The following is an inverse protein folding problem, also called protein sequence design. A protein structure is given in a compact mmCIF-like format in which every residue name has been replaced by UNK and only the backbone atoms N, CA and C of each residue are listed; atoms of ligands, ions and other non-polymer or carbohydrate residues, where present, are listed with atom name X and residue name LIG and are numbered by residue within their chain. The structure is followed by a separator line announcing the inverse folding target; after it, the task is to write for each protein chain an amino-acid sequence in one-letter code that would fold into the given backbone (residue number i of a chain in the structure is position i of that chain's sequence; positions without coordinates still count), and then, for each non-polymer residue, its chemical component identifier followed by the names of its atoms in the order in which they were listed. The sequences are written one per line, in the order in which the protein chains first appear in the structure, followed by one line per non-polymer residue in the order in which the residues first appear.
data_IF_264296046844
#
_entry.id   IF_264296046844
#
_cell.length_a   1.000
_cell.length_b   1.000
_cell.length_c   1.000
_cell.angle_alpha   90.00
_cell.angle_beta   90.00
_cell.angle_gamma   90.00
#
_symmetry.space_group_name_H-M   'P 1'
#
loop_
_entity.id
_entity.type
_entity.pdbx_description
1 polymer ?
#
# COMPACT_ATOMS: atom_id res chain seq x y z
N UNK A 1 -8.27 -21.97 -6.75
CA UNK A 1 -8.08 -21.13 -6.12
C UNK A 1 -8.12 -19.58 -7.64
N UNK A 2 -9.49 -19.60 -8.19
CA UNK A 2 -9.12 -18.92 -9.50
C UNK A 2 -9.82 -17.89 -8.92
N UNK A 3 -9.45 -16.66 -9.68
CA UNK A 3 -10.05 -15.55 -9.30
C UNK A 3 -10.62 -15.31 -10.73
N UNK A 4 -11.85 -15.11 -11.26
CA UNK A 4 -12.90 -15.22 -12.40
C UNK A 4 -12.96 -13.56 -12.52
N UNK A 5 -12.42 -13.12 -13.08
CA UNK A 5 -12.56 -11.54 -13.26
C UNK A 5 -13.72 -11.76 -14.48
N UNK A 6 -15.18 -11.96 -13.96
CA UNK A 6 -16.32 -11.85 -15.18
C UNK A 6 -16.42 -10.73 -15.60
N UNK A 7 -15.87 -10.86 -16.39
CA UNK A 7 -16.29 -9.64 -17.63
C UNK A 7 -17.73 -10.04 -18.72
N UNK A 8 -18.40 -9.82 -17.99
CA UNK A 8 -20.03 -9.84 -18.27
C UNK A 8 -20.32 -9.53 -19.68
N UNK A 9 -20.10 -9.90 -21.19
CA UNK A 9 -20.41 -9.70 -22.29
C UNK A 9 -22.12 -9.92 -21.89
N UNK A 10 -22.91 -8.48 -22.26
CA UNK A 10 -24.25 -8.65 -22.26
C UNK A 10 -24.59 -6.95 -23.11
N UNK A 11 -25.03 -7.69 -24.70
CA UNK A 11 -25.80 -6.40 -25.25
C UNK A 11 -26.70 -6.09 -25.15
N UNK A 12 -27.60 -4.97 -25.32
CA UNK A 12 -28.97 -4.06 -25.74
C UNK A 12 -29.34 -3.14 -24.08
N UNK A 13 -29.98 -2.45 -24.98
CA UNK A 13 -30.99 -1.36 -24.72
C UNK A 13 -30.43 -0.48 -23.86
N UNK A 14 -30.44 0.80 -24.19
CA UNK A 14 -30.79 2.12 -23.53
C UNK A 14 -31.94 2.45 -22.19
N UNK A 15 -31.11 2.70 -21.25
CA UNK A 15 -31.64 3.39 -20.07
C UNK A 15 -30.81 3.78 -18.87
N UNK A 16 -31.48 5.08 -18.91
CA UNK A 16 -30.69 6.15 -17.96
C UNK A 16 -29.40 6.52 -17.46
N UNK A 17 -28.78 7.01 -17.70
CA UNK A 17 -27.36 7.51 -17.34
C UNK A 17 -28.07 8.66 -16.15
N UNK A 18 -28.06 8.67 -15.17
CA UNK A 18 -28.56 9.35 -14.00
C UNK A 18 -26.80 9.76 -13.59
N UNK A 19 -26.07 10.61 -13.82
CA UNK A 19 -25.10 11.34 -13.77
C UNK A 19 -25.41 11.51 -12.45
N UNK A 20 -24.88 10.51 -11.37
CA UNK A 20 -23.99 10.96 -9.85
C UNK A 20 -23.38 11.27 -10.14
N UNK A 21 -23.77 13.16 -9.34
CA UNK A 21 -22.91 13.79 -9.36
C UNK A 21 -22.48 14.22 -7.53
N UNK A 22 -20.98 13.79 -7.48
CA UNK A 22 -20.65 14.22 -6.30
C UNK A 22 -20.07 15.34 -6.03
N UNK A 23 -20.47 16.26 -4.91
CA UNK A 23 -19.29 17.07 -4.27
C UNK A 23 -18.23 16.50 -3.97
N UNK A 24 -17.28 17.60 -3.36
CA UNK A 24 -15.22 16.99 -2.81
C UNK A 24 -15.97 16.28 -1.81
N UNK A 25 -16.81 16.59 -0.71
CA UNK A 25 -16.85 16.03 0.34
C UNK A 25 -17.61 14.70 0.39
N UNK A 26 -18.97 14.56 -0.71
CA UNK A 26 -19.14 13.43 -0.91
C UNK A 26 -18.28 12.22 -1.36
N UNK A 27 -17.29 12.75 -2.42
CA UNK A 27 -16.51 11.75 -3.20
C UNK A 27 -15.43 11.12 -2.20
N UNK A 28 -15.01 12.16 -1.41
CA UNK A 28 -14.36 11.86 -0.20
C UNK A 28 -14.60 11.00 0.76
N UNK A 29 -15.88 11.05 1.47
CA UNK A 29 -16.63 10.04 2.02
C UNK A 29 -16.73 8.46 1.26
N UNK A 30 -17.56 8.56 0.39
CA UNK A 30 -17.75 7.29 -0.79
C UNK A 30 -16.55 7.06 -0.92
N UNK A 31 -15.28 7.55 -1.24
CA UNK A 31 -13.84 6.72 -1.46
C UNK A 31 -13.02 6.38 -0.20
N UNK A 32 -13.60 6.62 0.69
CA UNK A 32 -12.82 6.77 2.58
C UNK A 32 -11.62 7.48 2.19
N UNK A 33 -11.54 8.56 1.64
CA UNK A 33 -10.75 9.47 1.61
C UNK A 33 -10.63 10.86 2.26
N UNK A 34 -9.60 11.55 2.21
CA UNK A 34 -10.11 12.95 2.94
C UNK A 34 -10.49 14.34 1.59
N UNK A 35 -10.80 15.18 1.84
CA UNK A 35 -10.94 15.80 0.91
C UNK A 35 -9.63 17.06 0.44
N UNK A 36 -9.15 16.69 1.46
CA UNK A 36 -8.10 17.64 1.13
C UNK A 36 -6.75 16.59 0.02
N UNK A 37 -6.66 15.52 0.65
CA UNK A 37 -6.34 14.43 -0.48
C UNK A 37 -6.65 14.10 -2.36
N UNK A 38 -8.21 14.05 -1.61
CA UNK A 38 -9.07 14.98 -3.58
C UNK A 38 -7.78 15.80 -4.20
N UNK A 39 -7.87 17.05 -3.60
CA UNK A 39 -7.60 18.36 -3.91
C UNK A 39 -6.05 17.53 -4.18
N UNK A 40 -5.17 17.30 -3.80
CA UNK A 40 -3.92 17.05 -3.54
C UNK A 40 -4.11 16.11 -4.96
N UNK A 41 -4.43 15.04 -4.85
CA UNK A 41 -4.39 14.40 -5.91
C UNK A 41 -4.72 14.78 -7.51
N UNK A 42 -5.74 15.45 -7.70
CA UNK A 42 -6.46 16.94 -8.51
C UNK A 42 -5.07 17.79 -8.98
N UNK A 43 -4.28 18.49 -7.95
CA UNK A 43 -3.12 19.23 -8.13
C UNK A 43 -1.30 18.81 -8.39
N UNK A 44 -1.94 16.80 -8.27
CA UNK A 44 -0.72 16.10 -9.03
C UNK A 44 -1.21 15.74 -10.46
N UNK A 45 -2.13 16.10 -10.61
CA UNK A 45 -2.58 15.42 -12.50
C UNK A 45 -2.94 14.12 -12.04
N UNK A 46 -3.45 13.59 -11.06
CA UNK A 46 -3.58 12.40 -11.11
C UNK A 46 -5.74 12.04 -11.03
N UNK A 47 -6.42 13.54 -10.47
CA UNK A 47 -7.38 13.01 -10.77
C UNK A 47 -7.64 14.10 -11.96
N UNK A 48 -8.90 13.69 -12.97
CA UNK A 48 -8.78 15.09 -13.26
C UNK A 48 -9.56 16.19 -13.11
N UNK A 49 -9.45 17.87 -13.36
CA UNK A 49 -10.35 18.54 -12.92
C UNK A 49 -11.66 19.00 -12.30
N UNK A 50 -11.82 18.96 -11.18
CA UNK A 50 -13.24 18.83 -11.22
C UNK A 50 -14.37 19.61 -12.03
N UNK A 51 -15.44 18.83 -12.93
CA UNK A 51 -16.58 19.98 -13.46
C UNK A 51 -16.91 20.78 -12.41
N UNK A 52 -17.63 22.01 -12.91
CA UNK A 52 -18.27 23.16 -11.98
C UNK A 52 -19.78 22.67 -12.58
N UNK A 53 -20.31 23.27 -11.47
CA UNK A 53 -21.88 23.23 -11.49
C UNK A 53 -22.16 24.91 -11.95
N UNK A 54 -23.67 24.82 -12.55
CA UNK A 54 -23.72 26.30 -12.82
C UNK A 54 -24.04 26.95 -11.99
N UNK A 55 -24.05 26.57 -10.33
CA UNK A 55 -23.76 27.31 -8.98
C UNK A 55 -21.93 27.66 -8.85
N UNK A 56 -21.21 27.26 -9.68
CA UNK A 56 -19.92 27.40 -9.26
C UNK A 56 -19.05 26.55 -8.40
N UNK A 57 -20.22 25.30 -7.49
CA UNK A 57 -19.69 24.29 -6.99
C UNK A 57 -18.63 22.87 -8.05
N UNK A 58 -17.63 22.58 -7.19
CA UNK A 58 -16.82 21.21 -7.87
C UNK A 58 -17.60 19.80 -7.60
N UNK A 59 -18.09 19.22 -9.09
CA UNK A 59 -18.40 18.28 -8.97
C UNK A 59 -17.49 17.21 -9.60
N UNK A 60 -17.90 16.50 -9.36
CA UNK A 60 -17.09 15.61 -9.95
C UNK A 60 -18.33 13.82 -9.84
N UNK A 61 -17.66 12.98 -10.90
CA UNK A 61 -18.43 12.01 -11.07
C UNK A 61 -18.40 10.45 -11.07
N UNK A 62 -19.05 9.17 -11.43
CA UNK A 62 -18.71 8.19 -11.14
C UNK A 62 -16.96 7.54 -11.99
N UNK A 63 -16.73 8.48 -12.64
CA UNK A 63 -15.12 8.09 -13.13
C UNK A 63 -14.32 8.53 -12.30
N UNK A 64 -14.25 9.82 -11.34
CA UNK A 64 -13.52 10.17 -10.78
C UNK A 64 -13.32 9.76 -9.12
N UNK A 65 -14.86 9.04 -8.86
CA UNK A 65 -14.99 8.44 -7.73
C UNK A 65 -14.19 6.99 -7.75
N UNK A 66 -14.43 5.86 -9.22
CA UNK A 66 -13.56 4.51 -9.17
C UNK A 66 -12.19 5.28 -9.69
N UNK A 67 -11.62 5.85 -10.03
CA UNK A 67 -10.12 6.48 -10.04
C UNK A 67 -10.04 6.55 -8.74
N UNK A 68 -10.06 7.25 -7.78
CA UNK A 68 -10.05 7.13 -6.75
C UNK A 68 -9.75 6.01 -6.07
N UNK A 69 -10.49 5.41 -6.11
CA UNK A 69 -11.08 3.68 -5.78
C UNK A 69 -9.48 3.11 -6.05
N UNK A 70 -9.04 3.24 -7.28
CA UNK A 70 -7.86 2.56 -8.02
C UNK A 70 -6.84 3.01 -7.53
N UNK A 71 -6.86 4.55 -6.91
CA UNK A 71 -5.16 5.42 -6.52
C UNK A 71 -5.48 5.02 -5.01
N UNK A 72 -6.07 4.50 -4.45
CA UNK A 72 -6.33 4.20 -2.88
C UNK A 72 -5.94 2.57 -2.88
N UNK A 73 -6.08 2.14 -3.96
CA UNK A 73 -5.95 0.30 -3.62
C UNK A 73 -4.71 0.09 -4.15
N UNK A 74 -4.12 1.26 -5.22
CA UNK A 74 -2.45 0.95 -5.38
C UNK A 74 -1.55 1.13 -4.62
N UNK A 75 -2.17 2.21 -3.49
CA UNK A 75 -1.33 2.78 -2.45
C UNK A 75 -1.04 1.87 -1.50
N UNK A 76 -2.54 1.57 -0.75
CA UNK A 76 -2.37 -0.03 -0.02
C UNK A 76 -1.49 -0.89 -0.59
N UNK A 77 -1.02 -1.31 -1.75
CA UNK A 77 -0.27 -2.36 -1.92
C UNK A 77 1.11 -1.67 -2.41
N UNK A 78 1.21 -0.41 -1.86
CA UNK A 78 2.81 0.50 -1.45
C UNK A 78 3.30 0.32 -2.93
N UNK A 79 2.66 1.16 -4.00
CA UNK A 79 2.87 1.32 -5.10
C UNK A 79 3.39 3.06 -4.63
N UNK A 80 3.93 3.46 -5.77
CA UNK A 80 4.22 5.13 -5.97
C UNK A 80 3.48 5.95 -6.56
N UNK A 81 3.52 7.27 -6.44
CA UNK A 81 2.25 8.09 -6.86
C UNK A 81 3.37 7.55 -8.35
N UNK A 82 4.28 7.65 -9.13
CA UNK A 82 4.59 7.53 -10.44
C UNK A 82 3.92 6.45 -10.64
N UNK A 83 4.82 5.21 -9.99
CA UNK A 83 3.92 3.66 -10.48
C UNK A 83 2.46 4.01 -10.82
N UNK A 84 1.15 4.84 -10.22
CA UNK A 84 0.50 4.83 -10.07
C UNK A 84 -0.07 5.88 -11.36
N UNK A 85 0.63 6.73 -11.50
CA UNK A 85 0.51 7.45 -12.62
C UNK A 85 0.31 6.79 -13.90
N UNK A 86 1.77 5.98 -14.20
CA UNK A 86 2.07 5.08 -15.04
C UNK A 86 0.41 4.40 -15.07
N UNK A 87 0.11 3.45 -14.33
CA UNK A 87 -0.82 2.38 -14.30
C UNK A 87 -2.45 3.05 -14.53
N UNK A 88 -2.17 4.26 -14.14
CA UNK A 88 -3.56 4.93 -14.57
C UNK A 88 -3.69 5.10 -16.67
N UNK A 89 -2.35 5.36 -16.64
CA UNK A 89 -2.34 6.16 -18.22
C UNK A 89 -2.43 4.53 -18.80
N UNK A 90 -2.58 3.04 -18.31
CA UNK A 90 -2.60 1.58 -18.56
C UNK A 90 -4.31 1.99 -18.48
N UNK A 91 -5.23 1.97 -17.99
CA UNK A 91 -6.18 2.23 -17.38
C UNK A 91 -7.74 2.74 -18.23
N UNK A 92 -6.62 4.10 -18.63
CA UNK A 92 -7.63 4.67 -19.67
C UNK A 92 -7.52 4.12 -21.03
N UNK A 93 -6.66 3.16 -21.16
CA UNK A 93 -6.37 2.47 -22.65
C UNK A 93 -6.72 1.36 -22.79
N UNK A 94 -8.48 1.04 -23.20
CA UNK A 94 -8.49 -0.63 -22.61
C UNK A 94 -8.09 -1.62 -23.85
N UNK A 95 -7.07 -0.97 -25.27
CA UNK A 95 -6.57 -1.61 -25.95
C UNK A 95 -5.10 -1.79 -25.68
N UNK A 96 -4.36 -1.43 -24.82
CA UNK A 96 -2.91 -2.14 -24.41
C UNK A 96 -2.54 -2.70 -23.95
N UNK A 97 -1.31 -3.17 -24.31
CA UNK A 97 -0.98 -4.64 -23.60
C UNK A 97 -0.62 -4.17 -22.50
N UNK A 98 -0.78 -5.18 -21.04
CA UNK A 98 -1.27 -5.22 -19.88
C UNK A 98 0.68 -5.57 -19.59
N UNK A 99 1.63 -6.09 -20.29
CA UNK A 99 3.28 -6.46 -19.80
C UNK A 99 3.99 -5.61 -18.96
N UNK A 100 3.54 -4.27 -19.36
CA UNK A 100 4.15 -2.54 -18.78
C UNK A 100 3.87 -2.55 -17.21
N UNK A 101 2.35 -3.55 -17.25
CA UNK A 101 1.42 -3.04 -16.05
C UNK A 101 1.98 -3.96 -15.19
N UNK A 102 2.20 -5.76 -15.81
CA UNK A 102 2.72 -7.05 -14.79
C UNK A 102 4.25 -6.91 -14.46
N UNK A 103 5.08 -6.21 -15.21
CA UNK A 103 6.02 -5.89 -14.99
C UNK A 103 6.24 -5.24 -13.82
N UNK A 104 5.31 -4.12 -13.05
CA UNK A 104 5.76 -3.26 -11.98
C UNK A 104 4.54 -3.78 -11.17
N UNK A 105 4.18 -4.39 -10.91
CA UNK A 105 3.20 -5.96 -10.47
C UNK A 105 4.55 -6.81 -9.83
N UNK A 106 5.46 -7.55 -10.73
CA UNK A 106 6.55 -8.03 -10.13
C UNK A 106 7.61 -7.67 -9.53
N UNK A 107 7.60 -6.15 -9.90
CA UNK A 107 8.73 -5.31 -9.56
C UNK A 107 8.73 -4.77 -7.97
N UNK A 108 7.11 -4.76 -7.50
CA UNK A 108 6.52 -4.06 -6.02
C UNK A 108 6.50 -5.58 -5.64
N UNK A 109 6.35 -6.87 -5.60
CA UNK A 109 6.49 -7.85 -5.35
C UNK A 109 7.39 -8.85 -4.65
N UNK A 110 8.58 -8.33 -5.43
CA UNK A 110 9.87 -8.35 -4.77
C UNK A 110 10.43 -7.45 -4.06
N UNK A 111 9.72 -6.22 -3.79
CA UNK A 111 10.33 -5.45 -2.97
C UNK A 111 9.78 -5.94 -1.88
N UNK A 112 8.56 -6.76 -1.57
CA UNK A 112 7.70 -6.69 -0.62
C UNK A 112 8.30 -7.91 -0.04
N UNK A 113 8.85 -9.06 -0.89
CA UNK A 113 9.56 -10.41 -0.96
C UNK A 113 10.94 -9.85 -0.14
N UNK A 114 11.68 -8.99 -0.52
CA UNK A 114 12.80 -8.41 -0.08
C UNK A 114 12.67 -7.89 1.19
N UNK A 115 11.84 -7.30 1.75
CA UNK A 115 11.31 -6.31 2.75
C UNK A 115 10.76 -7.82 4.54
N UNK A 116 10.12 -8.62 3.51
CA UNK A 116 9.75 -9.91 4.35
C UNK A 116 10.63 -10.48 4.86
N UNK A 117 11.57 -10.85 4.10
CA UNK A 117 12.95 -11.51 4.30
C UNK A 117 13.69 -10.81 5.57
N UNK A 118 13.97 -9.43 5.15
CA UNK A 118 14.39 -8.54 6.33
C UNK A 118 13.49 -8.77 7.53
N UNK A 119 12.10 -8.53 7.56
CA UNK A 119 11.60 -8.58 8.79
C UNK A 119 11.57 -9.77 9.64
N UNK A 120 12.00 -10.99 8.72
CA UNK A 120 11.80 -12.11 9.58
C UNK A 120 13.05 -12.17 10.45
N UNK A 121 13.98 -11.97 9.81
CA UNK A 121 15.30 -12.12 9.78
C UNK A 121 15.65 -11.45 11.58
N UNK A 122 15.08 -10.24 11.70
CA UNK A 122 15.21 -8.90 12.94
C UNK A 122 14.06 -9.74 13.45
N UNK A 123 12.89 -10.52 13.26
CA UNK A 123 12.27 -11.34 14.21
C UNK A 123 12.73 -12.33 14.73
N UNK A 124 13.58 -13.35 14.23
CA UNK A 124 14.53 -14.19 14.65
C UNK A 124 15.25 -13.68 15.23
N UNK A 125 16.01 -12.72 15.45
CA UNK A 125 17.12 -12.16 16.20
C UNK A 125 16.54 -11.59 17.79
N UNK A 126 15.45 -10.86 17.61
CA UNK A 126 14.93 -10.58 18.29
C UNK A 126 13.81 -11.91 19.66
N UNK A 127 13.52 -12.96 18.63
CA UNK A 127 13.06 -13.98 19.39
C UNK A 127 14.23 -14.63 20.27
N UNK A 128 15.74 -14.82 19.29
CA UNK A 128 16.88 -15.15 20.25
C UNK A 128 17.25 -14.67 21.55
N UNK A 129 16.95 -12.92 21.25
CA UNK A 129 17.76 -12.01 22.88
C UNK A 129 16.43 -12.73 23.44
N UNK A 130 15.39 -12.58 23.24
CA UNK A 130 14.08 -12.30 23.90
C UNK A 130 14.30 -14.15 25.13
N UNK A 131 14.61 -15.04 24.04
CA UNK A 131 14.80 -16.34 24.85
C UNK A 131 15.66 -16.60 26.09
N UNK A 132 16.45 -15.78 25.77
CA UNK A 132 18.09 -15.90 26.51
C UNK A 132 18.41 -15.02 27.92
N UNK A 133 16.88 -14.07 28.28
CA UNK A 133 16.50 -13.86 29.42
C UNK A 133 15.43 -14.22 30.17
N UNK A 134 15.28 -14.93 31.74
CA UNK A 134 14.72 -15.01 32.12
C UNK A 134 14.00 -14.07 33.09
N UNK A 135 14.24 -13.22 32.95
CA UNK A 135 14.20 -11.77 33.85
C UNK A 135 14.73 -11.62 34.95
N UNK A 136 15.31 -10.33 35.83
CA UNK A 136 15.97 -10.38 36.69
C UNK A 136 16.97 -9.46 36.61
N UNK A 137 17.98 -9.42 37.49
CA UNK A 137 18.87 -7.53 37.27
C UNK A 137 19.71 -7.70 36.15
N UNK A 138 19.25 -6.10 35.58
CA UNK A 138 20.18 -5.33 34.37
C UNK A 138 21.49 -6.29 34.28
N UNK A 139 22.20 -6.44 35.73
CA UNK A 139 23.65 -6.91 35.96
C UNK A 139 23.70 -8.48 34.66
N UNK A 140 22.85 -8.76 34.93
CA UNK A 140 23.04 -10.53 34.70
C UNK A 140 21.91 -10.57 33.31
N UNK A 141 21.76 -9.36 32.76
CA UNK A 141 20.86 -9.52 31.36
C UNK A 141 21.50 -10.02 30.37
N UNK A 142 21.28 -11.61 29.82
CA UNK A 142 22.25 -11.59 29.01
C UNK A 142 21.49 -10.55 27.42
N UNK A 143 20.48 -9.79 27.35
CA UNK A 143 19.98 -9.42 26.06
C UNK A 143 20.99 -8.22 26.57
N UNK A 144 21.68 -7.88 27.18
CA UNK A 144 22.39 -6.00 27.83
C UNK A 144 23.75 -6.63 27.18
N UNK A 145 24.67 -8.30 27.63
CA UNK A 145 25.69 -8.57 27.22
C UNK A 145 25.46 -8.53 26.02
N UNK A 146 24.85 -9.43 25.12
CA UNK A 146 24.40 -9.67 23.31
C UNK A 146 24.50 -8.19 22.63
N UNK A 147 23.78 -7.97 23.27
CA UNK A 147 23.80 -6.28 22.39
C UNK A 147 25.26 -5.14 22.45
N UNK A 148 25.50 -5.00 23.89
CA UNK A 148 26.65 -4.59 24.03
C UNK A 148 27.73 -5.03 23.56
N UNK A 149 28.02 -6.31 22.57
CA UNK A 149 28.57 -6.74 22.27
C UNK A 149 29.90 -7.43 22.92
N UNK A 150 29.37 -7.58 24.43
CA UNK A 150 30.65 -7.95 25.26
C UNK A 150 30.17 -9.84 25.45
N UNK A 151 29.91 -10.61 24.33
CA UNK A 151 29.66 -11.70 24.09
C UNK A 151 31.27 -12.33 23.14
N UNK A 152 31.99 -12.41 24.21
CA UNK A 152 33.73 -13.06 24.14
C UNK A 152 34.11 -12.84 25.62
N UNK A 153 33.93 -14.88 26.30
CA UNK A 153 34.77 -14.76 27.31
C UNK A 153 33.72 -15.32 28.75
N UNK A 154 32.84 -16.37 28.50
CA UNK A 154 32.49 -17.23 29.53
C UNK A 154 33.69 -18.08 29.27
N UNK A 155 34.89 -18.18 30.00
CA UNK A 155 35.39 -18.62 30.51
C UNK A 155 34.95 -19.21 31.74
N UNK A 156 35.21 -20.67 32.13
CA UNK A 156 34.36 -21.58 33.00
C UNK A 156 35.75 -21.34 34.45
N UNK A 157 35.00 -20.82 35.10
CA UNK A 157 36.04 -20.64 36.41
C UNK A 157 35.64 -21.52 37.28
N UNK A 158 36.15 -22.62 36.96
CA UNK A 158 35.90 -24.05 38.05
C UNK A 158 37.10 -25.09 37.35
N UNK A 159 38.51 -24.91 37.62
CA UNK A 159 39.04 -25.98 38.24
C UNK A 159 40.03 -25.48 39.13
N UNK A 160 40.61 -26.58 40.54
CA UNK A 160 40.95 -25.94 41.53
C UNK A 160 42.93 -26.31 41.37
N UNK A 161 43.80 -26.60 42.34
CA UNK A 161 43.33 -27.59 43.80
C UNK A 161 43.31 -27.05 45.16
#
# INVERSE_FOLDING_TARGET
MQVIVTIRSSGMTTERSSSTHYTVGQLAKATDTKAVTVRYYEGLGLLPPAGRSAAGYRLYTDKEHDRLLFIRRSRALGFSLNDIRVLLGFADRREASCAALDAKVQEQLEQVRMRLRDLHAMERELQRLSACCEGGVINDCRIVESLSGRAQGATPLFITP
#
